data_IF_844251463772
#
_entry.id   IF_844251463772
#
_cell.length_a   1.000
_cell.length_b   1.000
_cell.length_c   1.000
_cell.angle_alpha   90.00
_cell.angle_beta   90.00
_cell.angle_gamma   90.00
#
_symmetry.space_group_name_H-M   'P 1'
#
loop_
_entity.id
_entity.type
_entity.pdbx_description
1 polymer ?
#
# COMPACT_ATOMS: atom_id res chain seq x y z
N UNK A 1 -78.54 36.87 17.27
CA UNK A 1 -77.71 35.88 17.13
C UNK A 1 -77.05 35.57 16.46
N UNK A 2 -75.72 36.35 16.18
CA UNK A 2 -74.64 35.67 15.32
C UNK A 2 -73.90 34.78 15.70
N UNK A 3 -73.81 33.63 14.71
CA UNK A 3 -72.77 32.67 14.96
C UNK A 3 -71.44 32.48 14.24
N UNK A 4 -70.52 32.37 15.14
CA UNK A 4 -69.05 32.71 15.08
C UNK A 4 -68.48 31.20 15.02
N UNK A 5 -68.07 31.09 13.44
CA UNK A 5 -67.43 29.57 13.06
C UNK A 5 -66.09 29.79 13.41
N UNK A 6 -65.78 28.45 14.29
CA UNK A 6 -64.57 28.25 14.35
C UNK A 6 -63.75 27.47 13.49
N UNK A 7 -62.80 28.29 13.30
CA UNK A 7 -61.34 27.71 12.45
C UNK A 7 -60.37 27.14 13.01
N UNK A 8 -60.30 25.92 12.50
CA UNK A 8 -59.61 24.50 12.72
C UNK A 8 -58.30 24.78 12.28
N UNK A 9 -57.00 25.10 13.27
CA UNK A 9 -56.00 25.46 12.65
C UNK A 9 -55.39 23.97 12.86
N UNK A 10 -55.54 23.51 11.12
CA UNK A 10 -54.72 22.08 11.37
C UNK A 10 -52.81 22.39 11.45
N UNK A 11 -52.35 22.11 12.54
CA UNK A 11 -50.77 22.14 12.47
C UNK A 11 -50.23 21.17 11.43
N UNK A 12 -50.01 21.61 10.53
CA UNK A 12 -48.99 20.56 9.70
C UNK A 12 -47.59 20.44 10.45
N UNK A 13 -47.45 19.06 11.51
CA UNK A 13 -46.28 18.49 11.46
C UNK A 13 -44.97 19.19 10.11
N UNK A 14 -44.53 19.50 10.38
CA UNK A 14 -43.49 19.29 9.90
C UNK A 14 -42.74 18.88 10.38
N UNK A 15 -42.15 17.51 9.79
CA UNK A 15 -41.02 16.50 10.35
C UNK A 15 -40.34 16.98 10.13
N UNK A 16 -39.03 16.95 11.18
CA UNK A 16 -38.20 17.32 11.52
C UNK A 16 -37.30 16.65 10.41
N UNK A 17 -36.41 16.86 9.59
CA UNK A 17 -35.34 16.09 9.22
C UNK A 17 -34.75 15.19 9.79
N UNK A 18 -35.12 13.75 9.63
CA UNK A 18 -34.50 12.91 10.88
C UNK A 18 -33.16 13.11 10.18
N UNK A 19 -31.80 13.36 10.68
CA UNK A 19 -30.36 14.19 9.95
C UNK A 19 -29.63 13.26 10.37
N UNK A 20 -29.62 11.84 10.56
CA UNK A 20 -29.04 10.57 10.68
C UNK A 20 -29.32 9.63 10.45
N UNK A 21 -30.19 9.36 9.40
CA UNK A 21 -30.37 8.25 8.72
C UNK A 21 -29.79 7.81 7.82
N UNK A 22 -28.30 6.92 8.20
CA UNK A 22 -27.86 6.52 7.01
C UNK A 22 -28.33 5.39 6.27
N UNK A 23 -28.07 5.23 5.29
CA UNK A 23 -28.79 4.37 3.66
C UNK A 23 -28.39 3.04 4.10
N UNK A 24 -29.26 1.98 3.52
CA UNK A 24 -28.83 0.70 4.15
C UNK A 24 -27.57 0.34 3.39
N UNK A 25 -26.77 -0.63 4.44
CA UNK A 25 -25.49 -1.12 4.10
C UNK A 25 -24.38 -0.58 4.71
N UNK A 26 -24.38 1.31 5.45
CA UNK A 26 -23.87 1.67 5.92
C UNK A 26 -23.77 1.07 7.56
N UNK A 27 -22.49 0.76 8.08
CA UNK A 27 -22.98 0.87 9.87
C UNK A 27 -22.91 1.89 10.55
N UNK A 28 -23.90 1.41 11.47
CA UNK A 28 -24.52 2.82 12.68
C UNK A 28 -23.40 3.03 13.43
N UNK A 29 -23.70 3.98 14.08
CA UNK A 29 -22.81 4.80 15.30
C UNK A 29 -22.34 3.71 16.56
N UNK A 30 -23.89 3.13 16.46
CA UNK A 30 -24.05 1.91 17.95
C UNK A 30 -22.46 0.78 17.27
N UNK A 31 -22.52 0.83 16.31
CA UNK A 31 -21.34 -0.23 15.45
C UNK A 31 -20.05 0.43 15.24
N UNK A 32 -19.88 1.50 15.22
CA UNK A 32 -18.53 2.08 14.63
C UNK A 32 -17.93 2.73 15.90
N UNK A 33 -18.63 3.11 16.57
CA UNK A 33 -18.22 3.98 18.40
C UNK A 33 -17.14 3.01 18.59
N UNK A 34 -17.59 1.95 19.26
CA UNK A 34 -16.87 0.71 19.99
C UNK A 34 -15.53 0.36 19.51
N UNK A 35 -15.77 0.49 17.77
CA UNK A 35 -14.17 0.06 17.53
C UNK A 35 -13.34 1.64 17.79
N UNK A 36 -13.85 2.68 17.44
CA UNK A 36 -12.75 3.72 17.58
C UNK A 36 -12.31 4.40 18.67
N UNK A 37 -13.78 3.77 20.07
CA UNK A 37 -13.12 3.79 21.22
C UNK A 37 -12.01 3.06 22.01
N UNK A 38 -11.46 1.92 21.28
CA UNK A 38 -10.43 1.21 21.04
C UNK A 38 -9.13 1.25 20.54
N UNK A 39 -9.30 2.42 19.78
CA UNK A 39 -8.01 2.96 18.71
C UNK A 39 -7.34 4.26 19.18
N UNK A 40 -6.08 4.20 19.90
CA UNK A 40 -5.42 5.19 19.98
C UNK A 40 -4.77 6.25 19.05
N UNK A 41 -5.29 7.56 19.02
CA UNK A 41 -4.43 8.18 18.21
C UNK A 41 -3.23 8.49 18.37
N UNK A 42 -1.64 8.19 17.79
CA UNK A 42 -0.51 8.65 17.81
C UNK A 42 0.17 9.79 16.64
N UNK A 43 -0.05 10.88 16.96
CA UNK A 43 0.40 11.59 16.12
C UNK A 43 2.40 11.53 15.88
N UNK A 44 2.50 10.60 15.02
CA UNK A 44 4.07 11.34 14.56
C UNK A 44 4.11 12.39 14.17
N UNK A 45 5.07 13.17 14.67
CA UNK A 45 5.43 14.52 14.30
C UNK A 45 7.42 14.79 13.93
N UNK A 46 7.94 14.11 13.15
CA UNK A 46 9.12 13.98 12.86
C UNK A 46 9.89 15.61 13.03
N UNK A 47 11.25 16.14 13.67
CA UNK A 47 11.39 17.08 13.14
C UNK A 47 12.05 17.17 11.85
N UNK A 48 11.42 17.70 11.31
CA UNK A 48 12.11 18.40 9.54
C UNK A 48 12.79 19.37 9.74
N UNK A 49 12.97 20.21 10.80
CA UNK A 49 13.76 21.77 10.81
C UNK A 49 15.33 21.46 10.51
N UNK A 50 15.62 20.87 10.24
CA UNK A 50 17.21 20.43 9.41
C UNK A 50 16.90 20.04 7.92
N UNK A 51 16.04 19.93 7.39
CA UNK A 51 16.29 19.68 5.62
C UNK A 51 16.42 20.90 4.91
N UNK A 52 16.89 20.79 4.27
CA UNK A 52 17.78 21.67 3.08
C UNK A 52 16.31 22.20 2.19
N UNK A 53 16.07 23.02 1.37
CA UNK A 53 15.11 23.22 0.50
C UNK A 53 14.80 22.22 -0.02
N UNK A 54 16.04 21.19 -0.59
CA UNK A 54 15.82 20.41 -1.95
C UNK A 54 15.03 19.26 -1.35
N UNK A 55 15.56 19.22 0.23
CA UNK A 55 15.08 17.87 0.49
C UNK A 55 13.57 18.40 1.04
N UNK A 56 13.14 19.01 1.43
CA UNK A 56 12.03 19.47 1.61
C UNK A 56 10.95 19.23 0.39
N UNK A 57 11.69 19.70 -0.74
CA UNK A 57 10.95 19.50 -2.05
C UNK A 57 11.08 18.33 -2.60
N UNK A 58 11.71 17.70 -2.36
CA UNK A 58 11.89 15.61 -2.58
C UNK A 58 10.78 15.31 -1.71
N UNK A 59 10.48 15.92 -0.68
CA UNK A 59 9.64 15.33 0.68
C UNK A 59 8.39 14.73 0.11
N UNK A 60 7.84 16.34 -0.70
CA UNK A 60 6.67 16.75 -0.92
C UNK A 60 6.06 16.29 -2.11
N UNK A 61 7.26 16.33 -3.34
CA UNK A 61 7.24 14.92 -4.00
C UNK A 61 6.93 13.50 -4.02
N UNK A 62 7.46 12.79 -2.56
CA UNK A 62 7.53 11.91 -2.30
C UNK A 62 6.18 11.61 -1.85
N UNK A 63 5.31 12.88 -0.81
CA UNK A 63 3.81 12.56 -0.19
C UNK A 63 3.37 12.13 -1.62
N UNK A 64 3.22 13.46 -2.55
CA UNK A 64 1.84 12.73 -3.76
C UNK A 64 2.29 11.39 -4.28
N UNK A 65 3.01 11.33 -4.69
CA UNK A 65 3.32 9.63 -5.04
C UNK A 65 3.31 8.86 -3.81
N UNK A 66 3.49 8.77 -2.26
CA UNK A 66 2.79 8.29 -1.54
C UNK A 66 1.30 8.26 -1.48
N UNK A 67 0.54 9.34 -1.59
CA UNK A 67 -1.23 9.16 -1.93
C UNK A 67 -1.64 8.46 -3.05
N UNK A 68 -0.39 8.32 -4.28
CA UNK A 68 -1.09 7.46 -5.76
C UNK A 68 -0.85 6.19 -4.98
N UNK A 69 0.50 5.82 -4.37
CA UNK A 69 0.16 3.89 -3.58
C UNK A 69 -0.67 4.04 -2.81
N UNK A 70 -1.62 5.02 -1.67
CA UNK A 70 -2.78 4.59 -0.70
C UNK A 70 -3.71 3.88 -1.94
N UNK A 71 -3.13 4.82 -2.87
CA UNK A 71 -4.66 4.84 -3.77
C UNK A 71 -4.86 3.44 -4.72
N UNK A 72 -3.37 3.11 -4.88
CA UNK A 72 -3.45 1.99 -5.68
C UNK A 72 -3.79 0.68 -4.84
N UNK A 73 -3.04 0.39 -3.52
CA UNK A 73 -3.25 -0.30 -2.50
C UNK A 73 -4.81 -0.80 -2.29
N UNK A 74 -5.45 0.59 -1.98
CA UNK A 74 -6.97 0.15 -1.94
C UNK A 74 -7.79 -0.23 -2.66
N UNK A 75 -7.04 -0.24 -4.23
CA UNK A 75 -8.18 -0.84 -5.31
C UNK A 75 -7.17 -2.43 -5.51
N UNK A 76 -5.83 -2.52 -4.84
CA UNK A 76 -5.26 -4.10 -4.87
C UNK A 76 -5.97 -5.08 -4.10
N UNK A 77 -6.60 -4.70 -3.01
CA UNK A 77 -7.51 -5.29 -1.99
C UNK A 77 -8.89 -4.87 -2.37
N UNK A 78 -9.44 -4.49 -2.60
CA UNK A 78 -10.58 -4.53 -2.58
C UNK A 78 -11.35 -3.37 -4.21
N UNK A 79 -12.16 -4.14 -4.99
CA UNK A 79 -11.99 -3.58 -6.58
C UNK A 79 -13.58 -2.26 -6.41
N UNK A 80 -14.16 -2.12 -5.41
CA UNK A 80 -14.70 -1.03 -5.00
C UNK A 80 -14.48 0.04 -3.87
N UNK A 81 -13.41 -0.53 -3.65
CA UNK A 81 -12.24 0.79 -2.35
C UNK A 81 -13.10 2.03 -2.69
N UNK A 82 -12.44 2.71 -3.82
CA UNK A 82 -12.39 3.94 -4.15
C UNK A 82 -13.58 4.31 -4.48
N UNK A 83 -14.33 3.93 -4.99
CA UNK A 83 -15.81 4.25 -5.84
C UNK A 83 -16.18 4.66 -4.23
N UNK A 84 -16.32 3.39 -3.10
CA UNK A 84 -17.22 3.67 -1.90
C UNK A 84 -16.62 4.35 -0.89
N UNK A 85 -15.80 4.76 -1.19
CA UNK A 85 -14.97 6.09 -0.43
C UNK A 85 -15.85 7.19 -0.74
N UNK A 86 -15.70 7.45 -1.88
CA UNK A 86 -16.17 8.62 -2.88
C UNK A 86 -17.82 8.78 -2.67
N UNK A 87 -18.35 7.72 -2.85
CA UNK A 87 -19.78 7.54 -2.32
C UNK A 87 -19.97 8.20 -0.59
N UNK A 88 -19.15 7.80 0.43
CA UNK A 88 -19.08 8.19 1.73
C UNK A 88 -18.86 9.37 1.72
N UNK A 89 -17.73 10.21 1.10
CA UNK A 89 -17.60 11.32 1.03
C UNK A 89 -18.58 12.28 0.94
N UNK A 90 -19.67 11.95 -0.56
CA UNK A 90 -20.52 12.42 -1.06
C UNK A 90 -21.98 12.58 0.17
N UNK A 91 -21.67 11.33 0.54
CA UNK A 91 -22.86 11.58 1.33
C UNK A 91 -22.64 12.10 2.93
N UNK A 92 -21.61 12.11 3.62
CA UNK A 92 -21.06 13.20 4.38
C UNK A 92 -21.68 14.66 4.53
N UNK A 93 -20.85 14.58 2.70
CA UNK A 93 -21.24 16.40 2.35
C UNK A 93 -22.99 16.88 2.62
N UNK A 94 -23.77 15.46 2.37
CA UNK A 94 -25.26 15.38 2.01
C UNK A 94 -25.63 15.50 3.20
N UNK A 95 -25.04 14.92 4.10
CA UNK A 95 -25.45 15.22 5.45
C UNK A 95 -25.32 15.95 6.92
N UNK A 96 -24.41 16.87 6.36
CA UNK A 96 -23.34 17.73 7.23
C UNK A 96 -22.65 17.49 8.03
N UNK A 97 -21.61 16.43 7.52
CA UNK A 97 -21.06 15.82 8.34
C UNK A 97 -21.16 15.29 10.09
N UNK A 98 -22.39 14.26 9.98
CA UNK A 98 -22.79 14.34 11.37
C UNK A 98 -21.90 13.08 11.87
N UNK A 99 -21.45 13.00 12.76
CA UNK A 99 -20.71 11.72 13.78
C UNK A 99 -20.52 10.68 13.39
N UNK A 100 -21.76 9.86 12.63
CA UNK A 100 -22.13 8.74 11.85
C UNK A 100 -21.07 8.58 11.01
N UNK A 101 -21.17 9.74 9.83
CA UNK A 101 -20.35 9.42 8.53
C UNK A 101 -19.27 9.70 8.67
N UNK A 102 -18.72 10.58 9.92
CA UNK A 102 -17.21 10.94 10.18
C UNK A 102 -16.17 9.67 11.01
N UNK A 103 -17.24 8.82 11.61
CA UNK A 103 -16.84 7.43 12.29
C UNK A 103 -16.59 6.26 11.04
N UNK A 104 -17.27 6.44 10.15
CA UNK A 104 -17.38 5.68 8.37
C UNK A 104 -16.21 5.81 7.93
N UNK A 105 -15.69 7.50 7.51
CA UNK A 105 -14.73 7.68 7.16
C UNK A 105 -12.95 7.20 8.24
N UNK A 106 -13.58 7.76 9.81
CA UNK A 106 -12.13 7.78 10.24
C UNK A 106 -11.90 6.02 10.31
N UNK A 107 -13.20 5.12 10.23
CA UNK A 107 -13.40 3.63 10.08
C UNK A 107 -11.98 3.30 8.42
N UNK A 108 -12.89 3.89 7.89
CA UNK A 108 -11.91 3.74 6.13
C UNK A 108 -10.39 3.98 6.32
N UNK A 109 -10.05 4.93 6.77
CA UNK A 109 -8.88 5.46 7.05
C UNK A 109 -8.01 4.29 7.37
N UNK A 110 -8.72 4.21 8.79
CA UNK A 110 -7.58 3.08 9.30
C UNK A 110 -7.61 1.44 8.73
N UNK A 111 -8.75 1.06 8.33
CA UNK A 111 -8.68 -0.06 7.74
C UNK A 111 -8.19 -0.10 5.67
N UNK A 112 -7.82 0.93 5.30
CA UNK A 112 -7.59 1.53 4.71
C UNK A 112 -8.29 0.50 3.18
N UNK A 113 -9.72 0.70 3.30
CA UNK A 113 -10.44 0.35 2.76
C UNK A 113 -12.56 0.21 3.16
N UNK A 114 -13.11 -0.43 2.77
CA UNK A 114 -14.60 -0.45 2.41
C UNK A 114 -14.50 -1.58 4.30
N UNK A 115 -13.24 -2.53 4.71
CA UNK A 115 -13.84 -3.97 5.32
C UNK A 115 -12.59 -3.69 6.41
N UNK A 116 -13.15 -4.02 7.38
CA UNK A 116 -12.73 -4.00 8.82
C UNK A 116 -12.62 -5.18 9.09
N UNK A 117 -11.36 -5.57 10.41
CA UNK A 117 -12.13 -6.83 11.34
C UNK A 117 -12.07 -6.29 12.58
N UNK A 118 -13.41 -6.88 12.72
CA UNK A 118 -14.07 -6.55 14.35
C UNK A 118 -13.26 -7.02 15.61
N UNK A 119 -14.31 -6.46 16.76
CA UNK A 119 -13.64 -6.66 18.47
C UNK A 119 -13.74 -8.30 18.36
N UNK A 120 -14.18 -9.57 17.70
CA UNK A 120 -14.08 -10.34 17.43
C UNK A 120 -13.81 -11.29 16.71
N UNK A 121 -12.74 -10.39 15.89
CA UNK A 121 -11.87 -10.84 14.65
C UNK A 121 -12.73 -11.57 13.33
N UNK A 122 -13.63 -10.94 13.34
CA UNK A 122 -14.53 -10.75 12.05
C UNK A 122 -14.33 -9.85 11.38
N UNK A 123 -14.03 -10.47 10.13
CA UNK A 123 -13.41 -10.08 8.89
C UNK A 123 -15.46 -9.26 8.18
N UNK A 124 -15.60 -7.86 8.50
CA UNK A 124 -17.04 -7.16 7.90
C UNK A 124 -17.02 -6.04 7.46
N UNK A 125 -17.73 -6.30 6.52
CA UNK A 125 -18.13 -4.45 5.39
C UNK A 125 -18.86 -3.53 6.15
N UNK A 126 -18.55 -2.60 6.51
CA UNK A 126 -18.84 -1.27 7.04
C UNK A 126 -19.53 -0.51 5.99
N UNK A 127 -19.46 -0.54 4.68
CA UNK A 127 -20.00 0.17 3.76
C UNK A 127 -20.82 -1.51 2.65
N UNK A 128 -21.53 -0.51 1.98
CA UNK A 128 -22.57 -1.22 1.28
C UNK A 128 -22.13 -1.93 0.25
N UNK A 129 -21.24 -2.45 0.39
CA UNK A 129 -20.10 -3.38 -0.39
C UNK A 129 -20.14 -4.92 -0.05
N UNK A 130 -19.42 -6.21 -1.03
CA UNK A 130 -19.11 -7.10 -0.54
C UNK A 130 -17.90 -7.62 -0.48
N UNK A 131 -17.48 -8.62 0.97
CA UNK A 131 -16.36 -8.89 1.25
C UNK A 131 -15.61 -9.55 0.22
N UNK A 132 -14.42 -9.08 0.00
CA UNK A 132 -13.47 -9.42 -0.97
C UNK A 132 -13.10 -10.96 -0.92
N UNK A 133 -12.90 -11.74 -2.32
CA UNK A 133 -12.78 -12.75 -2.38
C UNK A 133 -10.96 -13.03 -2.46
N UNK A 134 -10.57 -14.38 -1.51
CA UNK A 134 -8.95 -15.06 -1.49
C UNK A 134 -8.19 -13.83 -2.37
N UNK A 135 -8.27 -13.80 -3.75
CA UNK A 135 -7.60 -13.23 -4.78
C UNK A 135 -7.53 -12.00 -4.56
N UNK A 136 -8.52 -11.14 -4.10
CA UNK A 136 -9.31 -9.76 -3.76
C UNK A 136 -8.90 -9.37 -5.70
N UNK A 137 -7.95 -7.84 -5.88
CA UNK A 137 -8.04 -7.61 -7.12
C UNK A 137 -6.78 -7.76 -8.18
N UNK A 138 -5.92 -9.02 -7.19
CA UNK A 138 -4.83 -9.37 -7.96
C UNK A 138 -5.13 -10.35 -8.82
N UNK A 139 -6.50 -10.91 -9.09
CA UNK A 139 -7.12 -12.01 -9.79
C UNK A 139 -8.65 -11.54 -10.32
N UNK A 140 -9.42 -12.22 -11.27
CA UNK A 140 -10.29 -11.17 -11.78
C UNK A 140 -11.16 -11.89 -10.72
N UNK A 141 -12.00 -10.48 -10.02
CA UNK A 141 -12.68 -10.74 -9.04
C UNK A 141 -14.04 -12.10 -8.57
N UNK A 142 -13.73 -12.69 -7.67
CA UNK A 142 -14.75 -14.26 -7.30
C UNK A 142 -13.74 -15.42 -8.24
N UNK A 143 -12.94 -15.31 -8.89
CA UNK A 143 -12.07 -16.43 -9.16
C UNK A 143 -11.77 -17.43 -7.92
N UNK A 144 -11.81 -18.51 -8.02
CA UNK A 144 -11.48 -19.44 -7.41
C UNK A 144 -9.83 -19.96 -7.57
N UNK A 145 -9.62 -20.87 -6.59
CA UNK A 145 -7.94 -21.40 -6.81
C UNK A 145 -8.04 -22.87 -7.95
N UNK A 146 -9.17 -23.25 -7.40
CA UNK A 146 -9.69 -24.72 -8.58
C UNK A 146 -10.13 -24.30 -10.22
N UNK A 147 -10.40 -22.84 -10.50
CA UNK A 147 -10.43 -22.08 -11.67
C UNK A 147 -9.11 -21.95 -12.23
N UNK A 148 -7.99 -21.32 -11.57
CA UNK A 148 -6.86 -21.08 -11.79
C UNK A 148 -5.90 -22.23 -12.23
N UNK A 149 -6.22 -23.47 -10.90
CA UNK A 149 -5.29 -24.69 -10.90
C UNK A 149 -5.67 -25.20 -12.98
N UNK A 150 -6.99 -25.27 -12.92
CA UNK A 150 -7.84 -26.14 -13.91
C UNK A 150 -7.34 -25.60 -15.07
N UNK A 151 -7.10 -24.27 -15.72
CA UNK A 151 -6.47 -23.36 -16.65
C UNK A 151 -4.95 -23.37 -16.35
N UNK A 152 -4.17 -23.57 -15.53
CA UNK A 152 -2.82 -23.63 -15.62
C UNK A 152 -2.61 -25.16 -15.64
N UNK A 153 -3.52 -26.29 -15.14
CA UNK A 153 -3.13 -27.54 -15.77
C UNK A 153 -3.50 -27.92 -17.40
N UNK A 154 -4.07 -27.16 -17.95
CA UNK A 154 -4.36 -26.81 -19.55
C UNK A 154 -3.47 -26.34 -20.29
N UNK A 155 -2.57 -25.37 -19.54
CA UNK A 155 -1.65 -24.33 -20.02
C UNK A 155 -0.19 -23.85 -19.12
N UNK A 156 0.52 -25.18 -18.53
CA UNK A 156 1.50 -25.12 -17.45
C UNK A 156 2.60 -24.17 -17.80
N UNK A 157 2.75 -23.50 -19.51
CA UNK A 157 3.82 -22.92 -19.80
C UNK A 157 3.39 -21.22 -19.30
N UNK A 158 2.11 -20.88 -18.64
CA UNK A 158 1.53 -19.82 -18.94
C UNK A 158 1.95 -19.63 -16.85
N UNK A 159 1.95 -20.84 -16.35
CA UNK A 159 1.82 -20.55 -14.86
C UNK A 159 3.32 -19.40 -13.92
N UNK A 160 4.24 -19.41 -14.73
CA UNK A 160 5.40 -18.67 -14.27
C UNK A 160 4.94 -16.86 -14.46
N UNK A 161 4.00 -16.79 -15.37
CA UNK A 161 3.29 -15.45 -15.90
C UNK A 161 2.43 -15.25 -14.96
N UNK A 162 1.42 -15.97 -14.54
CA UNK A 162 0.23 -15.91 -13.56
C UNK A 162 0.52 -15.67 -12.43
N UNK A 163 1.75 -15.79 -11.83
CA UNK A 163 2.17 -16.22 -10.76
C UNK A 163 3.12 -15.19 -10.35
N UNK A 164 3.26 -14.29 -11.50
CA UNK A 164 4.95 -13.27 -11.13
C UNK A 164 3.99 -12.18 -10.21
N UNK A 165 5.14 -12.03 -9.46
CA UNK A 165 5.13 -11.17 -7.85
C UNK A 165 4.08 -9.47 -8.10
N UNK A 166 4.31 -9.17 -9.64
CA UNK A 166 4.27 -7.55 -9.61
C UNK A 166 3.10 -7.74 -10.73
N UNK A 167 2.06 -8.89 -11.01
CA UNK A 167 1.43 -8.90 -12.06
C UNK A 167 -0.05 -8.91 -11.57
N UNK A 168 -0.86 -8.49 -12.26
CA UNK A 168 -2.41 -8.75 -12.52
C UNK A 168 -2.83 -9.69 -13.50
N UNK A 169 -3.87 -10.87 -12.92
CA UNK A 169 -4.03 -11.66 -13.51
C UNK A 169 -5.71 -11.51 -14.21
N UNK A 170 -5.85 -11.43 -15.47
CA UNK A 170 -7.29 -10.87 -16.46
C UNK A 170 -7.84 -12.01 -16.96
N UNK A 171 -9.00 -12.03 -17.05
CA UNK A 171 -9.39 -12.85 -17.93
C UNK A 171 -9.29 -12.31 -19.57
N UNK A 172 -9.23 -13.25 -20.36
CA UNK A 172 -9.12 -12.12 -21.76
C UNK A 172 -10.30 -12.08 -22.22
N UNK A 173 -11.06 -11.11 -21.94
CA UNK A 173 -12.31 -10.53 -22.41
C UNK A 173 -11.65 -9.45 -23.49
N UNK A 174 -12.84 -9.10 -24.19
CA UNK A 174 -12.63 -8.20 -25.37
C UNK A 174 -12.37 -7.07 -24.26
N UNK A 175 -12.91 -6.34 -23.24
CA UNK A 175 -12.98 -5.17 -22.39
C UNK A 175 -11.33 -5.28 -22.06
N UNK A 176 -10.98 -6.66 -21.27
CA UNK A 176 -9.78 -6.16 -20.84
C UNK A 176 -8.80 -6.27 -21.70
N UNK A 177 -8.58 -6.95 -22.73
CA UNK A 177 -7.56 -6.59 -23.72
C UNK A 177 -7.21 -5.37 -24.26
N UNK A 178 -8.97 -4.71 -24.69
CA UNK A 178 -8.61 -3.26 -25.44
C UNK A 178 -8.28 -2.47 -24.21
N UNK A 179 -8.81 -2.59 -23.11
CA UNK A 179 -8.03 -1.53 -22.34
C UNK A 179 -6.17 -1.69 -22.28
N UNK A 180 -5.99 -2.87 -21.88
CA UNK A 180 -4.77 -2.89 -22.10
C UNK A 180 -3.88 -3.12 -23.18
N UNK A 181 -4.14 -2.79 -24.26
CA UNK A 181 -3.58 -2.60 -25.55
C UNK A 181 -3.90 -1.34 -25.61
N UNK A 182 -4.53 0.07 -24.87
CA UNK A 182 -5.07 0.84 -25.36
C UNK A 182 -3.63 1.60 -24.47
N UNK A 183 -3.29 1.07 -23.00
CA UNK A 183 -2.51 1.66 -22.26
C UNK A 183 -1.11 1.30 -23.15
N UNK A 184 -0.37 0.25 -23.52
CA UNK A 184 0.55 0.12 -24.55
C UNK A 184 0.55 1.15 -25.71
N UNK A 185 -0.45 1.64 -26.46
CA UNK A 185 -0.39 2.85 -27.36
C UNK A 185 -0.49 3.69 -26.79
N UNK A 186 -1.12 4.39 -25.25
CA UNK A 186 -1.19 5.75 -24.83
C UNK A 186 0.63 5.85 -24.71
N UNK A 187 1.40 4.75 -23.54
CA UNK A 187 2.60 4.37 -23.36
C UNK A 187 3.52 3.29 -23.89
N UNK A 188 4.25 4.14 -24.81
CA UNK A 188 5.26 3.32 -25.80
C UNK A 188 6.03 2.75 -25.21
N UNK A 189 6.69 3.86 -24.19
CA UNK A 189 7.61 3.17 -22.85
C UNK A 189 7.41 1.82 -22.50
N UNK A 190 5.80 1.90 -22.52
CA UNK A 190 5.64 0.14 -21.36
C UNK A 190 5.94 -0.55 -22.33
N UNK A 191 5.60 -0.66 -23.77
CA UNK A 191 6.05 -2.03 -24.33
C UNK A 191 7.08 -1.85 -25.02
N UNK A 192 8.25 -1.23 -24.85
CA UNK A 192 9.58 -1.28 -25.13
C UNK A 192 9.93 -1.76 -23.67
N UNK A 193 9.80 -1.52 -22.05
CA UNK A 193 10.13 -2.11 -21.37
C UNK A 193 9.36 -4.07 -21.02
N UNK A 194 8.41 -4.12 -21.41
CA UNK A 194 7.70 -5.27 -21.76
C UNK A 194 7.55 -6.13 -22.96
N UNK A 195 9.07 -6.55 -23.31
CA UNK A 195 9.01 -6.81 -24.88
C UNK A 195 8.30 -8.43 -25.16
N UNK A 196 7.71 -8.55 -26.43
CA UNK A 196 6.57 -9.36 -26.39
C UNK A 196 5.02 -9.30 -26.01
N UNK A 197 5.29 -8.18 -25.07
CA UNK A 197 3.47 -8.31 -24.16
C UNK A 197 2.33 -7.66 -25.15
N UNK A 198 3.21 -6.85 -25.66
CA UNK A 198 2.30 -6.25 -27.14
C UNK A 198 1.32 -7.05 -27.79
N UNK A 199 2.44 -7.85 -28.36
CA UNK A 199 2.30 -9.41 -29.46
C UNK A 199 1.20 -10.25 -28.95
N UNK A 200 1.44 -10.65 -27.77
CA UNK A 200 0.72 -11.21 -26.40
C UNK A 200 -1.01 -11.18 -26.85
N UNK A 201 -1.04 -9.82 -26.49
CA UNK A 201 -2.19 -9.22 -26.00
C UNK A 201 -2.83 -9.04 -27.56
N UNK A 202 -2.37 -8.95 -28.72
CA UNK A 202 -3.11 -8.89 -29.95
C UNK A 202 -2.95 -10.30 -30.54
N UNK A 203 -2.47 -11.00 -30.28
CA UNK A 203 -2.96 -12.83 -30.52
C UNK A 203 -3.96 -12.92 -29.67
N UNK A 204 -4.13 -12.62 -28.18
CA UNK A 204 -5.60 -13.19 -27.54
C UNK A 204 -6.42 -12.24 -28.30
N UNK A 205 -6.42 -10.93 -28.64
CA UNK A 205 -7.54 -9.83 -28.94
C UNK A 205 -7.77 -10.40 -30.38
N UNK A 206 -7.33 -11.22 -31.10
CA UNK A 206 -7.80 -12.14 -32.17
C UNK A 206 -9.12 -12.85 -32.07
N UNK A 207 -8.96 -13.77 -30.69
CA UNK A 207 -9.90 -14.68 -30.78
C UNK A 207 -10.24 -14.59 -29.08
N UNK A 208 -10.93 -13.41 -28.24
CA UNK A 208 -11.23 -13.18 -27.08
C UNK A 208 -11.96 -14.58 -26.42
N UNK A 209 -10.97 -14.69 -25.31
CA UNK A 209 -12.06 -15.82 -24.25
C UNK A 209 -12.21 -15.39 -23.04
N UNK A 210 -12.90 -15.07 -22.32
CA UNK A 210 -13.48 -15.13 -21.00
C UNK A 210 -12.74 -16.43 -20.32
N UNK A 211 -12.72 -17.41 -20.30
CA UNK A 211 -12.25 -18.20 -19.50
C UNK A 211 -10.75 -18.60 -19.56
N UNK A 212 -9.98 -18.08 -20.73
CA UNK A 212 -8.57 -17.76 -20.92
C UNK A 212 -8.15 -16.74 -19.87
N UNK A 213 -7.43 -16.99 -19.10
CA UNK A 213 -6.29 -16.01 -18.15
C UNK A 213 -4.71 -15.73 -18.59
N UNK A 214 -4.64 -13.90 -18.44
CA UNK A 214 -3.16 -13.92 -18.88
C UNK A 214 -3.02 -12.97 -17.68
N UNK A 215 -1.61 -12.63 -17.14
CA UNK A 215 -0.93 -11.82 -16.60
C UNK A 215 -1.02 -10.51 -16.86
N UNK A 216 -1.27 -9.23 -16.18
CA UNK A 216 -0.18 -8.08 -16.91
C UNK A 216 0.53 -7.46 -16.17
N UNK A 217 1.56 -6.49 -16.18
CA UNK A 217 2.14 -6.25 -14.92
C UNK A 217 1.68 -5.16 -14.64
N UNK A 218 2.13 -4.53 -13.04
CA UNK A 218 1.53 -3.69 -12.52
C UNK A 218 1.91 -2.09 -13.21
N UNK A 219 2.83 -1.68 -13.99
CA UNK A 219 3.40 -1.11 -14.57
C UNK A 219 2.51 -0.78 -15.83
N UNK A 220 1.92 -1.84 -16.47
CA UNK A 220 0.60 -1.36 -17.52
C UNK A 220 -1.22 -1.56 -16.80
N UNK A 221 -0.97 -1.96 -15.76
CA UNK A 221 -2.40 -2.52 -15.34
C UNK A 221 -2.77 -1.16 -14.79
N UNK A 222 -1.50 -0.21 -13.98
CA UNK A 222 -1.70 0.57 -13.37
C UNK A 222 -1.00 2.29 -14.09
N UNK A 223 -1.08 1.75 -15.69
CA UNK A 223 -0.57 2.81 -16.44
C UNK A 223 -0.06 4.15 -16.05
N UNK A 224 -1.01 5.14 -15.91
CA UNK A 224 -1.44 6.12 -15.81
C UNK A 224 -0.66 6.97 -14.41
N UNK A 225 -0.68 6.26 -13.28
CA UNK A 225 -0.38 6.34 -12.04
C UNK A 225 0.88 5.45 -12.30
N UNK A 226 1.68 5.05 -12.65
CA UNK A 226 2.99 4.96 -12.53
C UNK A 226 3.86 5.74 -13.52
N UNK A 227 3.18 6.44 -14.53
CA UNK A 227 3.82 7.31 -15.02
C UNK A 227 4.10 8.76 -14.27
N UNK A 228 2.98 8.56 -13.39
CA UNK A 228 2.45 10.22 -12.61
C UNK A 228 4.14 10.07 -11.35
N UNK A 229 4.03 8.78 -10.79
CA UNK A 229 4.78 8.04 -9.61
C UNK A 229 6.28 8.29 -10.31
N UNK A 230 6.81 7.81 -11.47
CA UNK A 230 7.84 7.58 -12.55
C UNK A 230 8.07 9.80 -12.54
N UNK A 231 7.25 10.65 -12.69
CA UNK A 231 7.60 11.82 -12.66
C UNK A 231 8.05 12.10 -11.45
N UNK A 232 6.97 12.29 -10.61
CA UNK A 232 6.82 12.47 -8.76
C UNK A 232 8.18 12.32 -8.65
N UNK A 233 8.98 11.06 -9.04
CA UNK A 233 9.98 10.52 -8.35
C UNK A 233 11.40 11.18 -8.72
N UNK A 234 11.18 11.67 -10.34
CA UNK A 234 12.23 12.37 -10.99
C UNK A 234 12.55 13.51 -10.55
N UNK A 235 11.26 14.34 -10.51
CA UNK A 235 10.93 15.58 -9.40
C UNK A 235 12.13 15.89 -8.40
N UNK A 236 11.03 14.93 -7.62
CA UNK A 236 12.80 14.25 -6.61
C UNK A 236 13.68 14.63 -6.11
N UNK A 237 14.03 13.42 -7.27
CA UNK A 237 15.68 13.34 -7.45
C UNK A 237 16.30 14.58 -7.65
N UNK A 238 15.88 14.95 -8.80
CA UNK A 238 16.44 16.60 -9.13
C UNK A 238 16.20 17.27 -7.99
N UNK A 239 15.61 17.48 -7.37
CA UNK A 239 15.35 18.97 -6.08
C UNK A 239 16.68 18.04 -5.15
N UNK A 240 16.98 16.90 -4.81
CA UNK A 240 18.00 16.78 -3.89
C UNK A 240 19.23 16.38 -4.10
N UNK A 241 19.53 16.22 -5.27
CA UNK A 241 20.66 15.68 -6.21
C UNK A 241 21.73 16.62 -5.15
N UNK A 242 21.65 17.63 -5.44
CA UNK A 242 23.16 18.27 -4.49
C UNK A 242 23.17 18.27 -2.87
N UNK A 243 21.97 17.78 -2.80
CA UNK A 243 22.25 17.59 -0.88
C UNK A 243 22.49 15.87 -1.00
N UNK A 244 21.97 15.25 -1.86
CA UNK A 244 22.23 13.61 -1.34
C UNK A 244 21.95 13.06 -3.09
N UNK A 245 23.31 12.87 -3.47
CA UNK A 245 23.29 12.09 -5.11
C UNK A 245 22.75 10.89 -4.81
N UNK A 246 23.59 10.23 -3.87
CA UNK A 246 22.98 9.03 -3.59
C UNK A 246 21.36 8.30 -3.39
N UNK A 247 20.74 9.54 -2.72
CA UNK A 247 19.56 8.94 -2.61
C UNK A 247 18.67 9.78 -3.97
N UNK A 248 19.21 10.80 -4.70
CA UNK A 248 18.78 11.19 -5.68
C UNK A 248 19.05 9.89 -7.03
N UNK A 249 19.95 9.31 -7.08
CA UNK A 249 20.41 8.10 -8.08
C UNK A 249 18.98 6.90 -7.99
N UNK A 250 19.14 6.55 -6.38
CA UNK A 250 18.02 5.45 -6.30
C UNK A 250 16.82 5.72 -6.54
N UNK A 251 16.32 7.21 -6.20
CA UNK A 251 14.97 7.73 -6.63
C UNK A 251 14.91 7.66 -8.11
N UNK A 252 16.01 7.61 -8.71
CA UNK A 252 15.63 7.70 -10.60
C UNK A 252 15.48 6.10 -11.27
N UNK A 253 16.21 5.29 -9.95
CA UNK A 253 16.65 4.06 -10.17
C UNK A 253 14.92 3.18 -10.19
N UNK A 254 14.42 3.52 -9.11
CA UNK A 254 13.49 3.31 -8.58
C UNK A 254 11.98 3.69 -9.47
N UNK A 255 12.41 5.07 -9.62
CA UNK A 255 11.39 5.39 -10.84
C UNK A 255 11.43 4.48 -12.14
N UNK A 256 12.36 4.26 -12.81
CA UNK A 256 12.37 3.12 -13.81
C UNK A 256 11.92 1.68 -13.70
N UNK A 257 12.44 2.00 -12.38
CA UNK A 257 11.50 -0.44 -12.02
C UNK A 257 10.35 -0.09 -11.63
N UNK A 258 9.44 1.25 -11.51
CA UNK A 258 8.24 0.87 -11.14
C UNK A 258 7.62 1.29 -12.73
N UNK A 259 7.95 1.53 -13.96
CA UNK A 259 7.69 1.18 -15.25
C UNK A 259 8.39 -0.32 -15.69
N UNK A 260 9.63 -0.58 -15.26
CA UNK A 260 9.44 -2.29 -15.75
C UNK A 260 9.44 -3.26 -15.20
N UNK A 261 8.64 -3.31 -13.94
CA UNK A 261 8.54 -3.84 -12.83
C UNK A 261 10.22 -5.01 -12.48
N UNK A 262 10.85 -4.63 -12.75
CA UNK A 262 12.19 -5.06 -12.25
C UNK A 262 12.94 -4.29 -11.51
N UNK A 263 12.79 -4.66 -9.88
CA UNK A 263 13.26 -3.83 -9.20
C UNK A 263 15.10 -4.09 -8.87
N UNK A 264 15.54 -4.95 -9.53
CA UNK A 264 17.26 -5.01 -9.43
C UNK A 264 17.70 -3.73 -8.80
N UNK A 265 17.99 -2.93 -9.97
CA UNK A 265 18.75 -1.93 -9.63
C UNK A 265 18.13 -0.53 -8.80
N UNK A 266 16.99 -0.39 -8.81
CA UNK A 266 16.81 0.19 -7.44
C UNK A 266 17.22 -0.38 -5.90
N UNK A 267 16.89 -1.57 -5.51
CA UNK A 267 17.27 -2.30 -4.68
C UNK A 267 18.45 -2.61 -4.36
N UNK A 268 19.39 -2.54 -5.38
CA UNK A 268 21.04 -2.38 -5.73
C UNK A 268 21.65 -1.09 -5.00
N UNK A 269 20.76 -0.18 -5.63
CA UNK A 269 21.36 1.44 -4.91
C UNK A 269 20.81 1.50 -3.23
N UNK A 270 19.41 1.16 -3.22
CA UNK A 270 18.80 0.99 -2.34
C UNK A 270 20.26 0.54 -0.88
N UNK A 271 20.23 -0.98 -1.03
CA UNK A 271 21.25 -1.53 -0.05
C UNK A 271 22.69 -1.03 -0.39
N UNK A 272 23.30 -0.82 -1.26
CA UNK A 272 24.81 -0.10 -1.27
C UNK A 272 24.63 1.52 -0.96
N UNK A 273 23.51 2.04 -1.43
CA UNK A 273 23.45 3.72 -0.84
C UNK A 273 23.82 4.33 0.07
N UNK A 274 24.55 5.16 0.74
CA UNK A 274 24.69 5.80 2.13
C UNK A 274 23.86 7.36 2.16
N UNK A 275 22.55 7.11 2.14
CA UNK A 275 21.71 8.15 2.15
C UNK A 275 21.69 9.20 3.60
N UNK A 276 22.27 10.46 3.68
CA UNK A 276 22.19 11.19 4.39
C UNK A 276 20.80 11.44 5.58
N UNK A 277 20.17 12.36 5.36
CA UNK A 277 18.89 12.62 6.12
C UNK A 277 17.77 11.73 5.72
N UNK A 278 17.30 11.04 4.50
CA UNK A 278 16.04 10.98 4.35
C UNK A 278 16.50 9.07 3.79
N UNK A 279 15.44 8.58 4.27
CA UNK A 279 14.88 7.35 3.10
C UNK A 279 13.66 7.21 3.03
N UNK A 280 13.90 6.15 1.90
CA UNK A 280 12.66 5.69 1.34
C UNK A 280 12.67 4.19 0.79
N UNK A 281 11.05 3.47 0.82
CA UNK A 281 11.03 2.32 0.74
C UNK A 281 9.91 2.51 -0.69
N UNK A 282 10.13 2.06 -1.70
CA UNK A 282 8.92 2.00 -2.51
C UNK A 282 8.57 1.06 -3.44
N UNK A 283 7.58 0.83 -3.52
CA UNK A 283 7.53 -0.39 -4.08
C UNK A 283 6.42 -1.56 -4.15
N UNK A 284 6.63 -2.80 -4.31
CA UNK A 284 5.40 -3.66 -4.11
C UNK A 284 6.53 -5.32 -3.26
N UNK A 285 6.47 -5.61 -2.64
CA UNK A 285 7.27 -6.52 -2.13
C UNK A 285 6.56 -7.27 -1.04
N UNK A 286 5.68 -7.05 -0.07
CA UNK A 286 4.90 -8.37 0.70
C UNK A 286 3.54 -8.59 -0.10
N UNK A 287 3.78 -10.07 0.64
CA UNK A 287 2.44 -10.80 -0.12
C UNK A 287 1.10 -11.27 0.59
N UNK A 288 1.53 -10.44 1.60
CA UNK A 288 0.37 -11.24 2.61
C UNK A 288 -1.39 -10.79 2.71
N UNK A 289 -1.44 -9.80 1.43
CA UNK A 289 -2.90 -9.80 0.65
C UNK A 289 -3.17 -10.45 -0.45
N UNK A 290 -2.67 -11.39 -0.93
CA UNK A 290 -2.76 -12.56 -1.86
C UNK A 290 -3.39 -13.71 -1.35
N UNK A 291 -4.63 -13.87 -0.77
CA UNK A 291 -5.05 -14.82 -0.04
C UNK A 291 -4.71 -16.12 -0.43
N UNK A 292 -4.86 -16.02 -1.89
CA UNK A 292 -5.09 -17.55 -2.81
C UNK A 292 -3.82 -17.96 -3.47
N UNK A 293 -2.95 -17.72 -3.27
CA UNK A 293 -1.14 -17.94 -3.45
C UNK A 293 -0.67 -17.70 -2.80
N UNK A 294 -0.58 -16.25 -2.34
CA UNK A 294 0.65 -15.55 -1.29
C UNK A 294 1.77 -15.32 -2.15
N UNK A 295 1.73 -14.70 -3.35
CA UNK A 295 2.59 -14.38 -4.46
C UNK A 295 2.45 -13.01 -5.15
N UNK A 296 1.37 -12.40 -4.63
CA UNK A 296 1.19 -11.35 -5.44
C UNK A 296 1.81 -10.08 -4.52
N UNK A 297 2.25 -8.90 -4.61
CA UNK A 297 2.67 -7.98 -3.82
C UNK A 297 1.83 -6.90 -4.02
N UNK A 298 2.10 -6.28 -2.68
CA UNK A 298 0.66 -4.99 -2.43
C UNK A 298 2.07 -3.83 -2.65
N UNK A 299 1.30 -3.06 -3.17
CA UNK A 299 2.04 -2.06 -2.99
C UNK A 299 2.22 -0.71 -1.79
N UNK A 300 3.50 -0.17 -1.96
CA UNK A 300 3.54 0.46 -0.45
C UNK A 300 4.55 1.96 -0.56
N UNK A 301 4.57 2.97 0.11
CA UNK A 301 5.84 3.82 0.52
C UNK A 301 5.84 3.98 1.56
N UNK A 302 7.36 4.08 2.30
CA UNK A 302 7.36 4.68 3.39
C UNK A 302 8.00 5.95 3.11
N UNK A 303 8.04 6.68 3.78
CA UNK A 303 9.03 8.25 3.68
C UNK A 303 9.56 8.40 4.79
N UNK A 304 11.41 8.23 5.23
CA UNK A 304 11.59 8.35 6.58
C UNK A 304 13.18 9.06 6.50
N UNK A 305 13.16 9.67 8.08
CA UNK A 305 14.11 10.85 8.30
C UNK A 305 15.13 10.18 9.29
N UNK A 306 16.44 9.88 9.08
CA UNK A 306 17.70 9.64 9.67
C UNK A 306 17.52 10.01 10.97
N UNK A 307 17.98 9.14 12.21
CA UNK A 307 18.07 9.37 13.74
C UNK A 307 19.52 8.99 14.05
N UNK A 308 20.54 10.21 13.44
CA UNK A 308 21.82 9.78 13.23
C UNK A 308 22.41 9.15 14.41
N UNK A 309 21.84 9.98 15.63
CA UNK A 309 22.29 9.87 17.12
C UNK A 309 22.23 8.21 17.20
N UNK A 310 20.88 7.33 17.12
CA UNK A 310 21.04 6.60 17.98
C UNK A 310 20.89 5.30 16.90
N UNK A 311 21.02 5.81 15.52
CA UNK A 311 21.35 4.97 14.29
C UNK A 311 22.94 4.52 14.96
N UNK A 312 23.73 5.53 15.02
CA UNK A 312 25.43 5.17 15.92
C UNK A 312 25.47 4.51 17.01
N UNK A 313 24.30 4.49 17.76
CA UNK A 313 24.35 3.74 19.31
C UNK A 313 24.15 2.21 18.76
N UNK A 314 23.35 2.12 17.88
CA UNK A 314 22.71 1.01 17.59
C UNK A 314 23.98 -0.15 16.91
N UNK A 315 24.79 0.89 15.68
CA UNK A 315 25.98 0.57 15.22
C UNK A 315 27.37 0.10 16.16
N UNK A 316 27.79 1.09 16.97
CA UNK A 316 28.21 0.15 18.20
C UNK A 316 27.73 -0.93 19.36
N UNK A 317 25.92 -0.86 19.16
CA UNK A 317 26.17 -1.95 20.10
C UNK A 317 26.26 -3.47 19.32
N UNK A 318 26.27 -3.07 17.82
CA UNK A 318 26.26 -4.20 16.85
C UNK A 318 27.79 -4.96 17.16
N UNK A 319 28.89 -4.12 17.43
CA UNK A 319 30.51 -4.44 16.87
C UNK A 319 30.47 -5.97 17.64
N UNK A 320 29.85 -5.98 18.53
CA UNK A 320 30.10 -7.50 19.63
C UNK A 320 29.38 -8.26 19.19
N UNK A 321 28.61 -8.62 18.03
CA UNK A 321 27.57 -9.56 17.63
C UNK A 321 28.79 -11.33 17.53
N UNK A 322 29.75 -10.78 16.97
CA UNK A 322 30.38 -12.45 16.60
C UNK A 322 30.69 -12.72 18.01
N UNK A 323 30.85 -11.89 18.91
CA UNK A 323 31.14 -12.62 20.47
C UNK A 323 29.71 -12.85 20.75
N UNK A 324 29.14 -12.74 21.24
CA UNK A 324 27.62 -13.05 21.23
C UNK A 324 27.50 -14.37 20.31
N UNK A 325 27.39 -14.73 19.21
CA UNK A 325 27.55 -15.83 17.97
C UNK A 325 28.65 -16.88 18.94
N UNK A 326 29.55 -16.32 19.39
CA UNK A 326 30.37 -17.30 19.50
C UNK A 326 30.03 -17.94 20.63
N UNK A 327 29.58 -17.10 21.86
CA UNK A 327 28.92 -17.62 22.98
C UNK A 327 27.50 -18.10 23.01
N UNK A 328 27.14 -18.88 21.46
CA UNK A 328 25.44 -19.92 21.79
C UNK A 328 26.20 -21.10 21.93
N UNK A 329 25.42 -21.77 22.60
CA UNK A 329 24.96 -23.12 23.08
C UNK A 329 25.35 -23.95 21.88
N UNK A 330 25.87 -24.08 20.53
CA UNK A 330 25.96 -24.93 19.21
C UNK A 330 27.22 -24.63 18.97
N UNK A 331 27.40 -25.88 18.02
CA UNK A 331 29.01 -26.10 17.57
C UNK A 331 29.87 -25.77 16.72
N UNK A 332 28.36 -25.25 15.83
CA UNK A 332 28.93 -24.47 14.03
C UNK A 332 28.46 -22.85 14.49
N UNK A 333 29.24 -22.04 14.77
CA UNK A 333 28.98 -20.67 14.71
C UNK A 333 28.96 -20.29 12.95
N UNK A 334 28.18 -18.97 13.50
CA UNK A 334 28.29 -18.29 11.73
C UNK A 334 29.11 -17.02 11.83
N UNK A 335 29.56 -16.93 10.58
CA UNK A 335 30.34 -15.74 10.66
C UNK A 335 29.49 -14.50 10.61
N UNK A 336 29.43 -13.95 11.77
CA UNK A 336 29.18 -12.46 11.30
C UNK A 336 29.54 -11.49 10.09
N UNK A 337 28.54 -10.91 9.72
CA UNK A 337 28.99 -9.71 8.47
C UNK A 337 29.76 -8.99 9.93
N UNK A 338 30.98 -7.94 9.37
CA UNK A 338 31.30 -6.79 9.39
C UNK A 338 30.40 -5.59 9.15
N UNK A 339 30.27 -4.42 9.24
CA UNK A 339 29.74 -3.21 9.13
C UNK A 339 28.09 -3.51 8.51
N UNK A 340 27.44 -4.21 9.50
CA UNK A 340 26.08 -4.31 9.13
C UNK A 340 25.53 -3.18 8.88
N UNK A 341 24.73 -2.92 7.87
CA UNK A 341 23.80 -1.71 7.57
C UNK A 341 22.89 -1.54 7.99
N UNK A 342 23.00 -0.81 9.24
CA UNK A 342 21.68 -0.49 10.31
C UNK A 342 21.51 0.77 10.14
N UNK A 343 19.87 1.40 10.18
CA UNK A 343 19.50 2.96 10.41
C UNK A 343 18.19 2.89 11.62
N UNK A 344 18.12 3.83 12.45
CA UNK A 344 17.36 3.99 13.15
C UNK A 344 16.39 5.39 12.28
N UNK A 345 15.02 5.28 12.13
CA UNK A 345 14.35 6.41 11.28
C UNK A 345 12.79 6.72 11.86
N UNK A 346 12.85 8.17 11.68
CA UNK A 346 11.24 8.64 12.15
C UNK A 346 10.56 8.36 10.97
N UNK A 347 9.11 7.73 10.92
CA UNK A 347 8.40 8.01 9.97
C UNK A 347 7.85 9.42 9.49
N UNK A 348 7.99 9.70 8.59
CA UNK A 348 7.61 10.90 7.46
C UNK A 348 6.27 10.48 7.69
N UNK A 349 5.89 9.38 6.80
CA UNK A 349 4.39 9.00 6.31
C UNK A 349 4.73 7.83 5.83
N UNK A 350 3.52 6.89 5.83
CA UNK A 350 3.30 5.93 5.42
C UNK A 350 1.96 5.55 4.31
N UNK A 351 2.09 4.71 3.33
CA UNK A 351 1.32 4.90 2.14
C UNK A 351 0.54 3.21 2.06
N UNK A 352 -0.07 2.92 1.77
CA UNK A 352 -0.58 1.66 0.88
C UNK A 352 0.20 0.53 2.06
N UNK A 353 0.53 -0.60 2.00
CA UNK A 353 0.67 -1.54 2.41
C UNK A 353 1.73 -1.32 3.89
N UNK A 354 2.59 -0.47 3.43
CA UNK A 354 3.66 0.10 4.70
C UNK A 354 2.86 0.74 5.71
N UNK A 355 1.89 1.04 5.64
CA UNK A 355 0.93 1.85 6.39
C UNK A 355 0.40 1.33 7.60
N UNK A 356 1.09 1.44 9.00
CA UNK A 356 0.56 0.85 10.29
C UNK A 356 0.74 0.06 10.66
N UNK A 357 2.21 -0.94 9.91
CA UNK A 357 2.82 -2.42 9.97
C UNK A 357 4.31 -2.64 10.41
N UNK A 358 4.49 -1.57 9.76
CA UNK A 358 6.15 -1.85 10.32
C UNK A 358 6.89 -1.31 11.33
N UNK A 359 7.37 -2.01 12.23
CA UNK A 359 8.48 -1.59 13.09
C UNK A 359 9.51 -1.73 12.57
N UNK A 360 10.11 -2.50 11.96
CA UNK A 360 11.74 -2.98 11.38
C UNK A 360 11.15 -3.49 9.81
N UNK A 361 11.97 -2.94 8.77
CA UNK A 361 12.04 -4.04 7.82
C UNK A 361 13.67 -4.19 7.59
N UNK A 362 13.40 -5.34 6.94
CA UNK A 362 14.40 -5.94 6.11
C UNK A 362 14.44 -5.98 4.55
N UNK A 363 15.10 -5.60 3.82
CA UNK A 363 14.83 -5.74 2.36
C UNK A 363 16.59 -5.75 1.60
N UNK A 364 16.67 -6.26 0.40
CA UNK A 364 14.86 -6.82 -0.25
C UNK A 364 14.97 -8.46 -0.13
N UNK A 365 13.35 -8.92 -0.26
CA UNK A 365 13.19 -9.93 -0.62
C UNK A 365 13.80 -11.15 -1.06
N UNK A 366 14.38 -10.32 -2.64
CA UNK A 366 14.81 -11.08 -3.87
C UNK A 366 15.95 -11.64 -3.94
N UNK A 367 16.01 -13.08 -4.21
CA UNK A 367 17.42 -13.62 -4.43
C UNK A 367 18.18 -13.17 -5.73
N UNK A 368 17.62 -12.37 -6.41
CA UNK A 368 18.36 -11.92 -7.57
C UNK A 368 19.75 -11.15 -6.99
N UNK A 369 19.93 -10.46 -6.18
CA UNK A 369 20.82 -9.83 -5.61
C UNK A 369 22.44 -10.80 -5.11
N UNK A 370 23.40 -10.29 -5.63
CA UNK A 370 24.27 -11.37 -5.39
C UNK A 370 24.79 -11.33 -3.49
N UNK A 371 24.97 -13.16 -3.15
CA UNK A 371 25.05 -13.23 -2.30
C UNK A 371 25.88 -12.42 -0.90
N UNK A 372 27.05 -11.33 -1.84
CA UNK A 372 28.28 -10.81 -1.46
C UNK A 372 27.36 -9.17 -1.19
N UNK A 373 26.32 -8.77 -2.30
CA UNK A 373 25.71 -7.43 -2.09
C UNK A 373 24.28 -7.99 -1.10
N UNK A 374 23.83 -9.11 -1.04
CA UNK A 374 22.70 -9.49 0.14
C UNK A 374 23.20 -9.38 1.62
N UNK A 375 23.46 -7.81 1.52
CA UNK A 375 23.42 -6.82 3.47
C UNK A 375 21.94 -6.83 3.22
N UNK A 376 21.29 -7.56 4.24
CA UNK A 376 20.08 -7.11 5.35
C UNK A 376 20.39 -5.72 6.02
N UNK A 377 19.97 -4.65 5.30
CA UNK A 377 20.03 -3.27 5.93
C UNK A 377 18.43 -3.90 6.49
N UNK A 378 18.57 -3.48 7.90
CA UNK A 378 17.81 -3.45 9.07
C UNK A 378 17.46 -1.84 9.30
N UNK A 379 16.27 -1.47 8.79
CA UNK A 379 15.77 -0.07 9.10
C UNK A 379 14.61 -0.41 10.52
N UNK A 380 14.91 0.29 11.51
CA UNK A 380 13.81 0.16 12.51
C UNK A 380 12.88 1.43 12.86
N UNK A 381 11.74 1.70 12.80
CA UNK A 381 11.40 2.76 12.62
C UNK A 381 10.99 2.94 14.40
N UNK A 382 10.88 3.76 14.78
CA UNK A 382 10.34 4.04 16.32
C UNK A 382 9.47 5.45 16.33
N UNK A 383 8.55 5.36 16.94
CA UNK A 383 7.58 6.49 17.43
C UNK A 383 8.03 6.92 18.26
N UNK A 384 8.13 8.40 18.51
CA UNK A 384 8.78 8.96 19.61
C UNK A 384 7.13 9.49 20.21
N UNK A 385 7.20 8.27 21.11
CA UNK A 385 5.70 8.41 21.58
C UNK A 385 6.18 8.82 23.04
N UNK A 386 6.27 9.43 24.14
CA UNK A 386 7.12 9.89 25.07
C UNK A 386 6.15 8.82 25.79
N UNK A 387 6.66 8.13 26.74
CA UNK A 387 6.25 7.42 27.90
C UNK A 387 5.37 8.23 28.94
N UNK A 388 4.38 7.82 28.40
CA UNK A 388 3.18 8.66 29.62
C UNK A 388 1.88 8.41 29.51
N UNK A 389 1.76 6.81 29.90
CA UNK A 389 0.68 5.99 30.49
C UNK A 389 0.56 4.63 29.94
N UNK A 390 0.78 3.84 30.92
CA UNK A 390 1.13 2.27 30.93
C UNK A 390 -0.01 1.72 29.89
N UNK A 391 -0.18 1.72 28.35
CA UNK A 391 -0.83 1.01 27.28
C UNK A 391 -0.59 -0.19 27.44
N UNK A 392 -1.69 -1.19 27.92
CA UNK A 392 -1.61 -2.83 27.96
C UNK A 392 -0.73 -3.32 26.28
N UNK A 393 -0.32 -3.99 26.21
CA UNK A 393 0.48 -4.54 24.85
C UNK A 393 -1.06 -5.39 24.59
N UNK A 394 -1.55 -4.96 23.68
CA UNK A 394 -2.76 -5.99 23.05
C UNK A 394 -1.84 -6.13 21.80
N UNK A 395 -1.07 -7.43 22.07
CA UNK A 395 -0.38 -7.70 20.50
C UNK A 395 -2.26 -9.01 20.28
N UNK A 396 -2.97 -8.35 19.42
CA UNK A 396 -3.64 -9.38 18.21
C UNK A 396 -2.73 -9.78 17.25
N UNK A 397 -3.04 -11.07 17.35
CA UNK A 397 -2.14 -11.95 16.88
C UNK A 397 -2.03 -12.03 15.33
N UNK A 398 -1.23 -11.49 14.48
CA UNK A 398 -1.16 -12.10 13.34
C UNK A 398 -0.87 -13.48 13.45
N UNK A 399 -1.30 -14.56 12.70
CA UNK A 399 -0.84 -15.69 12.45
C UNK A 399 -1.46 -16.17 11.15
#
# INVERSE_FOLDING_TARGET
MLAIPTALFIQSAIAEPQADQLPLGYWPLEKTQPLIDKMAEVRLAPDLSGLSTGERIAVSKLLQAGEIFQALFEQQTHVQALSSHRALQELDQRLSSPESTQNLLTLYRLSQGPIIDTLENERAAFLPVELPPPGKSFYPWGITKEEVEAFLGAHPERRAALLDLRSVVRRADHESLSRDLGKLKEYEVLATLHPGLRQQLEQLSASPNAKALYAIPYSVACADEMMRVFGLLNEAAAAIEVDDGEFARFLRNRARDLLSDDYESGDAAWVMGRFKNLNAQIGAYEVYDDELYGTKTSLGLSLLILRSQETEQIRKAMEGLQALEDALPYEHHKKIRANIPVGLYDVIADFGQARGSNTATVLPNETYLPSAMAASSCSATTSSATPESSIPSNRAGMR
#
